data_IF_630626428822
#
_entry.id   IF_630626428822
#
_cell.length_a   1.000
_cell.length_b   1.000
_cell.length_c   1.000
_cell.angle_alpha   90.00
_cell.angle_beta   90.00
_cell.angle_gamma   90.00
#
_symmetry.space_group_name_H-M   'P 1'
#
loop_
_entity.id
_entity.type
_entity.pdbx_description
1 polymer ?
#
# COMPACT_ATOMS: atom_id res chain seq x y z
N UNK A 1 -9.01 -28.60 -12.95
CA UNK A 1 -10.04 -28.50 -11.33
C UNK A 1 -8.85 -28.57 -10.31
N UNK A 2 -8.49 -27.83 -9.71
CA UNK A 2 -7.58 -28.00 -8.90
C UNK A 2 -8.67 -28.04 -7.66
N UNK A 3 -8.44 -29.15 -6.92
CA UNK A 3 -8.88 -29.65 -5.50
C UNK A 3 -8.58 -28.66 -4.23
N UNK A 4 -10.14 -28.00 -3.74
CA UNK A 4 -9.46 -27.07 -2.64
C UNK A 4 -9.13 -28.08 -1.50
N UNK A 5 -7.51 -27.64 -1.15
CA UNK A 5 -7.07 -28.28 -0.43
C UNK A 5 -7.30 -27.44 0.82
N UNK A 6 -7.34 -28.00 2.07
CA UNK A 6 -7.56 -27.05 3.07
C UNK A 6 -6.28 -26.85 3.79
N UNK A 7 -5.81 -25.49 4.22
CA UNK A 7 -4.30 -25.62 4.73
C UNK A 7 -4.58 -25.81 6.30
N UNK A 8 -4.08 -26.14 7.03
CA UNK A 8 -3.72 -26.40 8.30
C UNK A 8 -2.49 -26.24 8.87
N UNK A 9 -2.21 -25.15 9.27
CA UNK A 9 -1.08 -24.86 10.20
C UNK A 9 -1.00 -23.84 10.86
N UNK A 10 -0.08 -23.61 11.59
CA UNK A 10 0.30 -22.40 13.13
C UNK A 10 -0.80 -21.66 12.95
N UNK A 11 -1.15 -20.95 11.76
CA UNK A 11 -1.69 -19.60 11.57
C UNK A 11 -3.26 -19.66 10.80
N UNK A 12 -3.54 -20.93 11.26
CA UNK A 12 -5.17 -21.61 10.43
C UNK A 12 -6.52 -20.89 11.47
N UNK A 13 -6.80 -20.24 11.20
CA UNK A 13 -7.85 -19.48 12.14
C UNK A 13 -7.30 -18.83 13.09
N UNK A 14 -6.19 -17.97 13.33
CA UNK A 14 -5.63 -17.31 14.20
C UNK A 14 -6.61 -15.75 14.57
N UNK A 15 -7.05 -15.22 13.16
CA UNK A 15 -7.88 -14.34 13.46
C UNK A 15 -9.32 -14.48 13.27
N UNK A 16 -9.68 -15.51 13.82
CA UNK A 16 -11.11 -15.71 13.21
C UNK A 16 -12.07 -14.55 14.40
N UNK A 17 -12.84 -14.31 13.94
CA UNK A 17 -13.66 -12.85 14.87
C UNK A 17 -12.35 -11.99 14.97
N UNK A 18 -11.70 -11.88 14.47
CA UNK A 18 -11.22 -10.05 14.19
C UNK A 18 -11.93 -9.39 13.62
N UNK A 19 -12.17 -7.90 13.17
CA UNK A 19 -12.23 -7.42 12.48
C UNK A 19 -10.93 -6.74 11.86
N UNK A 20 -11.50 -6.56 10.13
CA UNK A 20 -10.52 -6.24 9.33
C UNK A 20 -10.18 -5.10 8.73
N UNK A 21 -9.23 -4.69 8.51
CA UNK A 21 -8.85 -3.30 7.80
C UNK A 21 -7.98 -3.61 6.72
N UNK A 22 -7.80 -3.28 5.37
CA UNK A 22 -6.78 -3.41 4.20
C UNK A 22 -6.53 -1.72 4.46
N UNK A 23 -5.54 -1.70 4.05
CA UNK A 23 -4.95 -0.41 3.19
C UNK A 23 -4.16 -0.85 2.07
N UNK A 24 -4.90 -0.08 1.23
CA UNK A 24 -4.39 -0.13 -0.08
C UNK A 24 -3.55 0.84 0.00
N UNK A 25 -2.12 1.08 -0.80
CA UNK A 25 -1.05 1.67 -0.41
C UNK A 25 -0.66 2.14 -1.63
N UNK A 26 -1.02 3.62 -2.41
CA UNK A 26 -0.86 4.12 -3.29
C UNK A 26 0.20 3.98 -4.21
N UNK A 27 1.07 3.27 -5.09
CA UNK A 27 2.40 3.35 -5.23
C UNK A 27 3.28 3.34 -4.48
N UNK A 28 3.67 2.25 -3.85
CA UNK A 28 4.32 2.23 -2.54
C UNK A 28 5.23 1.02 -2.70
N UNK A 29 6.46 0.72 -3.24
CA UNK A 29 7.57 -0.38 -3.44
C UNK A 29 8.39 -0.42 -2.35
N UNK A 30 9.07 -1.97 -2.18
CA UNK A 30 9.65 -2.24 -1.59
C UNK A 30 11.06 -1.52 -1.16
N UNK A 31 11.41 -1.48 -2.12
CA UNK A 31 13.20 -0.80 -2.45
C UNK A 31 13.15 0.63 -1.21
N UNK A 32 11.86 1.44 -1.13
CA UNK A 32 12.14 2.35 0.14
C UNK A 32 11.97 2.29 1.46
N UNK A 33 11.85 0.80 1.79
CA UNK A 33 11.88 -0.10 2.92
C UNK A 33 13.51 -0.03 3.53
N UNK A 34 13.67 0.78 4.50
CA UNK A 34 15.52 0.67 5.08
C UNK A 34 16.10 1.12 4.05
N UNK A 35 15.71 2.42 3.56
CA UNK A 35 16.04 3.06 2.32
C UNK A 35 16.81 4.70 3.12
N UNK A 36 17.73 4.94 3.12
CA UNK A 36 18.05 6.17 4.03
C UNK A 36 19.27 6.88 2.82
N UNK A 37 18.53 8.09 2.65
CA UNK A 37 19.31 8.91 1.92
C UNK A 37 20.35 10.65 3.43
N UNK A 38 21.17 10.90 3.27
CA UNK A 38 22.04 11.30 4.68
C UNK A 38 21.94 11.13 5.98
N UNK A 39 21.89 9.53 6.00
CA UNK A 39 21.17 8.97 7.09
C UNK A 39 20.31 8.76 8.14
N UNK A 40 19.08 9.62 7.03
CA UNK A 40 17.54 9.83 7.57
C UNK A 40 16.51 8.64 6.61
N UNK A 41 15.87 8.04 7.25
CA UNK A 41 15.27 7.02 6.93
C UNK A 41 14.52 7.55 5.96
N UNK A 42 13.92 6.80 4.53
CA UNK A 42 12.68 7.72 3.68
C UNK A 42 11.49 6.99 4.50
N UNK A 43 11.65 5.86 4.78
CA UNK A 43 9.83 5.43 5.31
C UNK A 43 10.31 5.35 7.05
N UNK A 44 10.26 5.83 8.05
CA UNK A 44 10.88 5.37 9.56
C UNK A 44 9.28 4.80 9.86
N UNK A 45 8.38 5.09 9.07
CA UNK A 45 6.73 4.58 10.09
C UNK A 45 7.19 3.06 9.72
N UNK A 46 6.93 2.84 7.84
CA UNK A 46 6.89 1.30 7.87
C UNK A 46 8.46 0.89 7.75
N UNK A 47 9.16 1.40 7.83
CA UNK A 47 10.96 0.61 8.69
C UNK A 47 10.44 -0.21 10.01
N UNK A 48 9.88 0.73 11.02
CA UNK A 48 9.01 0.12 12.49
C UNK A 48 8.04 -1.10 12.00
N UNK A 49 7.08 -0.32 11.11
CA UNK A 49 6.20 -1.49 11.00
C UNK A 49 6.12 -2.90 10.93
N UNK A 50 6.92 -2.46 9.96
CA UNK A 50 7.87 -4.37 9.28
C UNK A 50 8.79 -5.05 10.18
N UNK A 51 9.25 -4.30 10.94
CA UNK A 51 9.77 -5.03 12.35
C UNK A 51 8.80 -5.35 13.53
N UNK A 52 7.46 -4.82 13.60
CA UNK A 52 6.44 -4.92 14.51
C UNK A 52 5.49 -6.54 14.10
N UNK A 53 5.58 -6.58 12.48
CA UNK A 53 4.51 -7.45 11.74
C UNK A 53 5.11 -8.85 11.13
N UNK A 54 4.17 -8.90 10.63
CA UNK A 54 4.31 -10.33 9.67
C UNK A 54 4.48 -9.71 8.64
N UNK A 55 5.87 -9.40 8.23
CA UNK A 55 6.46 -8.81 6.53
C UNK A 55 7.03 -10.07 5.19
N UNK A 56 5.80 -9.56 4.04
CA UNK A 56 6.00 -10.42 3.28
C UNK A 56 6.79 -9.81 2.10
N UNK A 57 8.41 -9.83 2.33
CA UNK A 57 9.29 -9.30 1.14
C UNK A 57 9.99 -9.24 0.04
N UNK A 58 9.14 -10.53 -0.07
CA UNK A 58 9.46 -10.54 -1.75
C UNK A 58 7.53 -11.18 -2.42
N UNK A 59 7.09 -9.73 -2.31
CA UNK A 59 5.66 -9.71 -3.00
C UNK A 59 5.85 -8.63 -4.10
N UNK A 60 4.67 -9.04 -5.29
CA UNK A 60 4.65 -8.62 -6.48
C UNK A 60 3.25 -7.90 -6.56
N UNK A 61 3.17 -7.17 -7.02
CA UNK A 61 1.47 -6.72 -7.59
C UNK A 61 1.16 -7.37 -8.90
N UNK A 62 0.28 -7.74 -9.41
CA UNK A 62 -0.45 -8.76 -10.41
C UNK A 62 -1.46 -8.07 -11.11
N UNK A 63 -0.55 -6.78 -11.72
CA UNK A 63 -1.72 -5.67 -12.24
C UNK A 63 -1.59 -5.48 -13.72
N UNK A 64 -2.22 -5.16 -14.32
CA UNK A 64 -2.36 -4.89 -15.76
C UNK A 64 -2.65 -3.09 -16.45
N UNK A 65 -3.34 -2.84 -17.29
CA UNK A 65 -3.94 -1.31 -17.49
C UNK A 65 -4.51 -0.87 -16.10
N UNK A 66 -5.63 -1.52 -15.75
CA UNK A 66 -6.26 -1.05 -14.26
C UNK A 66 -5.72 -0.54 -13.00
N UNK A 67 -4.29 -0.80 -13.10
CA UNK A 67 -3.54 -0.55 -11.59
C UNK A 67 -3.99 -0.92 -10.58
N UNK A 68 -4.17 0.35 -9.96
CA UNK A 68 -5.01 -0.19 -8.40
C UNK A 68 -6.36 -0.66 -8.09
N UNK A 69 -7.18 -0.67 -9.62
CA UNK A 69 -8.42 -1.28 -9.95
C UNK A 69 -8.17 -3.24 -10.24
N UNK A 70 -7.50 -3.29 -11.03
CA UNK A 70 -6.86 -4.62 -10.77
C UNK A 70 -6.01 -4.94 -9.54
N UNK A 71 -5.62 -4.74 -8.52
CA UNK A 71 -5.24 -4.70 -7.44
C UNK A 71 -6.22 -5.23 -6.68
N UNK A 72 -7.26 -4.06 -6.56
CA UNK A 72 -8.32 -4.09 -5.63
C UNK A 72 -9.97 -5.51 -6.24
N UNK A 73 -9.37 -5.39 -7.20
CA UNK A 73 -9.82 -7.08 -7.92
C UNK A 73 -9.32 -8.61 -7.72
N UNK A 74 -8.00 -7.98 -7.83
CA UNK A 74 -7.46 -9.61 -7.10
C UNK A 74 -7.29 -9.81 -5.86
N UNK A 75 -6.96 -8.69 -4.95
CA UNK A 75 -7.00 -8.42 -3.44
C UNK A 75 -8.78 -9.41 -3.25
N UNK A 76 -9.63 -9.14 -3.55
CA UNK A 76 -10.80 -9.31 -3.17
C UNK A 76 -11.49 -10.67 -3.85
N UNK A 77 -10.58 -11.05 -5.15
CA UNK A 77 -11.07 -12.44 -5.57
C UNK A 77 -10.41 -13.54 -5.73
N UNK A 78 -8.91 -13.08 -5.40
CA UNK A 78 -7.77 -14.01 -6.00
C UNK A 78 -7.94 -14.43 -7.74
N UNK A 79 -8.21 -13.84 -8.55
CA UNK A 79 -8.35 -13.80 -9.72
C UNK A 79 -7.46 -12.66 -10.21
N UNK A 80 -6.64 -13.49 -11.62
CA UNK A 80 -5.89 -11.80 -12.21
C UNK A 80 -6.65 -11.33 -13.07
N UNK A 81 -6.14 -9.83 -13.09
CA UNK A 81 -6.66 -8.83 -13.93
C UNK A 81 -6.61 -9.72 -15.38
N UNK A 82 -7.63 -8.74 -16.14
CA UNK A 82 -7.66 -8.80 -17.82
C UNK A 82 -6.51 -8.08 -18.20
N UNK A 83 -5.82 -8.77 -19.68
CA UNK A 83 -5.11 -7.82 -20.36
C UNK A 83 -5.13 -6.87 -20.96
N UNK A 84 -6.33 -6.33 -21.58
CA UNK A 84 -6.68 -5.65 -21.97
C UNK A 84 -8.14 -5.10 -21.75
N UNK A 85 -8.02 -3.52 -21.32
CA UNK A 85 -9.55 -3.05 -20.69
C UNK A 85 -9.38 -3.27 -18.77
N UNK A 86 -10.13 -2.93 -18.11
CA UNK A 86 -10.40 -2.97 -17.04
C UNK A 86 -11.60 -4.30 -16.28
N UNK A 87 -11.62 -4.87 -15.72
CA UNK A 87 -12.31 -5.77 -14.76
C UNK A 87 -13.44 -4.66 -14.28
N UNK A 88 -13.33 -3.64 -13.53
CA UNK A 88 -14.00 -2.76 -12.56
C UNK A 88 -14.93 -2.03 -14.29
N UNK A 89 -14.46 -1.72 -15.13
CA UNK A 89 -15.39 -0.95 -16.25
C UNK A 89 -15.91 -2.04 -16.78
N UNK A 90 -14.90 -3.25 -17.34
CA UNK A 90 -16.00 -3.97 -18.58
C UNK A 90 -16.62 -5.22 -18.21
N UNK A 91 -16.70 -5.42 -16.54
CA UNK A 91 -16.94 -6.80 -15.64
C UNK A 91 -17.48 -6.38 -14.44
N UNK A 92 -17.79 -5.72 -14.35
CA UNK A 92 -18.62 -4.93 -13.15
C UNK A 92 -19.89 -5.67 -12.88
N UNK A 93 -20.39 -6.34 -13.86
CA UNK A 93 -22.07 -6.42 -14.17
C UNK A 93 -21.63 -8.32 -13.60
N UNK A 94 -20.39 -8.87 -13.68
CA UNK A 94 -20.44 -10.31 -13.02
C UNK A 94 -20.54 -10.42 -11.33
N UNK A 95 -21.14 -11.56 -11.33
CA UNK A 95 -20.82 -12.28 -10.12
C UNK A 95 -19.66 -12.98 -10.15
N UNK A 96 -19.01 -12.44 -8.86
CA UNK A 96 -17.57 -12.58 -8.32
C UNK A 96 -17.63 -13.67 -6.67
N UNK A 97 -17.13 -14.71 -6.39
CA UNK A 97 -16.73 -15.11 -4.99
C UNK A 97 -15.80 -14.16 -4.79
N UNK A 98 -15.58 -13.36 -3.73
CA UNK A 98 -14.92 -12.11 -2.93
C UNK A 98 -14.36 -12.54 -1.58
N UNK A 99 -13.78 -11.90 -0.70
CA UNK A 99 -13.42 -11.80 0.33
C UNK A 99 -14.69 -11.10 1.22
N UNK A 100 -15.26 -9.90 0.59
CA UNK A 100 -16.10 -8.98 1.14
C UNK A 100 -17.23 -10.04 1.89
N UNK A 101 -17.95 -10.77 0.22
CA UNK A 101 -19.01 -11.59 0.51
C UNK A 101 -18.96 -12.87 1.15
N UNK A 102 -18.04 -13.68 1.64
CA UNK A 102 -17.55 -14.69 2.18
C UNK A 102 -17.35 -14.28 3.74
N UNK A 103 -17.21 -13.05 4.05
CA UNK A 103 -17.00 -12.26 5.14
C UNK A 103 -18.34 -11.92 5.67
N UNK A 104 -18.85 -11.35 4.86
CA UNK A 104 -20.65 -11.12 5.22
C UNK A 104 -21.39 -12.39 5.54
N UNK A 105 -21.04 -13.31 4.83
CA UNK A 105 -21.66 -14.84 4.95
C UNK A 105 -21.57 -15.27 6.43
N UNK A 106 -20.38 -14.45 7.47
CA UNK A 106 -20.12 -14.90 8.40
C UNK A 106 -20.86 -13.71 9.52
N UNK A 107 -21.43 -12.82 8.90
CA UNK A 107 -21.79 -11.34 9.69
C UNK A 107 -20.75 -10.28 10.40
N UNK A 108 -20.16 -10.25 9.22
CA UNK A 108 -18.99 -9.19 8.83
C UNK A 108 -19.91 -7.54 8.16
N UNK A 109 -20.38 -6.56 8.55
CA UNK A 109 -20.21 -5.36 7.99
C UNK A 109 -18.98 -5.34 6.76
N UNK A 110 -19.30 -4.99 6.13
CA UNK A 110 -18.09 -4.46 4.88
C UNK A 110 -18.17 -3.32 4.10
N UNK A 111 -17.25 -2.62 4.02
CA UNK A 111 -17.13 -0.88 3.28
C UNK A 111 -15.77 -1.07 2.95
N UNK A 112 -15.66 0.08 2.16
CA UNK A 112 -14.86 0.94 1.64
C UNK A 112 -14.55 2.09 1.94
N UNK A 113 -13.60 2.58 1.47
CA UNK A 113 -13.27 4.50 1.92
C UNK A 113 -11.93 4.70 0.74
N UNK A 114 -12.80 6.19 0.10
CA UNK A 114 -11.42 6.88 -0.56
C UNK A 114 -11.78 8.07 -0.64
N UNK A 115 -10.94 8.74 -0.56
CA UNK A 115 -10.96 10.40 -0.39
C UNK A 115 -11.02 10.92 -1.70
N UNK A 116 -11.91 10.27 -3.37
CA UNK A 116 -11.61 10.97 -4.26
C UNK A 116 -13.22 10.09 -4.71
N UNK A 117 -13.73 11.13 -5.98
CA UNK A 117 -14.65 10.67 -6.61
C UNK A 117 -15.12 9.06 -6.84
N UNK A 118 -16.53 8.68 -6.46
CA UNK A 118 -17.28 7.18 -6.71
C UNK A 118 -16.73 7.06 -8.11
N UNK A 119 -17.04 7.50 -8.87
CA UNK A 119 -17.10 7.64 -10.01
C UNK A 119 -15.32 6.83 -10.75
N UNK A 120 -14.15 6.73 -10.12
CA UNK A 120 -12.84 7.10 -10.56
C UNK A 120 -12.88 5.67 -10.45
N UNK A 121 -12.41 4.91 -11.43
CA UNK A 121 -12.27 3.28 -11.28
C UNK A 121 -13.68 2.96 -11.78
N UNK A 122 -14.62 3.78 -11.76
CA UNK A 122 -15.83 3.21 -11.84
C UNK A 122 -16.62 2.33 -10.64
N UNK A 123 -15.54 2.60 -9.41
CA UNK A 123 -15.83 1.94 -8.30
C UNK A 123 -17.33 1.97 -7.68
N UNK A 124 -17.99 3.08 -7.94
CA UNK A 124 -19.45 3.71 -7.62
C UNK A 124 -20.37 2.07 -7.99
N UNK A 125 -19.94 1.48 -9.00
CA UNK A 125 -20.72 0.11 -9.66
C UNK A 125 -19.83 -1.38 -9.33
N UNK A 126 -18.66 -1.48 -9.24
CA UNK A 126 -17.83 -2.24 -8.56
C UNK A 126 -17.50 -2.41 -7.28
N UNK A 127 -17.88 -1.85 -6.68
CA UNK A 127 -17.69 -1.98 -4.47
C UNK A 127 -18.89 -2.70 -4.49
N UNK A 128 -19.75 -2.03 -4.48
CA UNK A 128 -21.21 -3.27 -4.42
C UNK A 128 -21.19 -4.68 -5.37
N UNK A 129 -20.60 -4.70 -6.18
CA UNK A 129 -20.49 -6.33 -7.21
C UNK A 129 -19.49 -6.44 -6.49
N UNK A 130 -18.39 -6.58 -5.94
CA UNK A 130 -17.59 -7.09 -5.04
C UNK A 130 -17.58 -7.63 -3.82
N UNK A 131 -19.28 -6.96 -2.84
CA UNK A 131 -19.87 -6.75 -1.72
C UNK A 131 -19.37 -6.10 -1.15
N UNK A 132 -18.78 -4.99 -0.95
CA UNK A 132 -19.01 -3.87 -0.03
C UNK A 132 -20.32 -3.67 -0.08
N UNK A 133 -20.91 -2.87 1.85
CA UNK A 133 -22.10 -2.72 2.08
C UNK A 133 -22.42 -1.29 1.57
N UNK A 134 -21.36 -0.57 2.26
CA UNK A 134 -21.21 0.76 1.68
C UNK A 134 -19.91 1.37 1.08
N UNK A 135 -19.79 1.98 0.34
CA UNK A 135 -18.47 2.93 -0.09
C UNK A 135 -18.41 4.57 0.06
N UNK A 136 -17.69 5.01 1.01
CA UNK A 136 -17.18 6.46 1.70
C UNK A 136 -16.16 6.93 0.59
N UNK A 137 -16.99 7.73 -0.56
CA UNK A 137 -16.21 8.59 -1.54
C UNK A 137 -16.07 9.83 -0.91
N UNK A 138 -15.87 10.51 -1.75
CA UNK A 138 -15.09 11.55 -1.78
C UNK A 138 -16.42 13.11 -0.87
N UNK A 139 -17.46 12.60 -0.97
CA UNK A 139 -18.66 12.98 -0.85
C UNK A 139 -19.01 12.99 0.61
N UNK A 140 -18.69 11.70 1.68
CA UNK A 140 -18.55 11.77 3.02
C UNK A 140 -17.26 12.74 3.39
N UNK A 141 -16.48 12.98 3.00
CA UNK A 141 -15.25 13.88 3.44
C UNK A 141 -15.39 15.41 3.51
N UNK A 142 -14.70 15.99 4.10
CA UNK A 142 -14.54 17.56 3.93
C UNK A 142 -13.30 17.70 3.35
N UNK A 143 -13.51 18.22 2.15
CA UNK A 143 -12.41 18.62 1.70
C UNK A 143 -11.25 19.78 1.59
N UNK A 144 -10.91 19.78 2.82
CA UNK A 144 -10.36 21.10 3.28
C UNK A 144 -8.74 20.61 3.21
N UNK A 145 -8.22 19.53 2.91
CA UNK A 145 -6.53 19.90 2.04
C UNK A 145 -6.44 18.73 1.21
N UNK A 146 -5.78 19.25 -0.42
CA UNK A 146 -6.16 18.40 -1.47
C UNK A 146 -4.38 18.46 -1.84
N UNK A 147 -4.23 17.36 -2.18
CA UNK A 147 -2.74 16.89 -2.54
C UNK A 147 -3.09 16.02 -3.83
N UNK A 148 -2.56 16.83 -5.04
CA UNK A 148 -2.44 15.72 -6.20
C UNK A 148 -3.72 15.72 -6.65
N UNK A 149 -4.44 14.44 -6.82
CA UNK A 149 -5.45 14.12 -7.33
C UNK A 149 -7.03 14.31 -6.61
N UNK A 150 -7.04 14.41 -5.08
CA UNK A 150 -8.11 14.73 -4.37
C UNK A 150 -7.76 14.66 -2.73
N UNK A 151 -8.22 14.52 -1.76
CA UNK A 151 -8.38 14.86 -0.24
C UNK A 151 -6.69 14.26 0.23
N UNK A 152 -6.03 14.79 0.79
CA UNK A 152 -4.76 14.44 1.31
C UNK A 152 -4.78 13.07 2.11
N UNK A 153 -3.90 11.78 2.30
CA UNK A 153 -3.51 10.78 2.57
C UNK A 153 -4.03 11.46 4.36
N UNK A 154 -3.29 12.53 4.53
CA UNK A 154 -3.59 12.70 6.16
C UNK A 154 -4.86 13.45 6.35
N UNK A 155 -5.65 13.98 5.78
CA UNK A 155 -7.19 14.52 6.19
C UNK A 155 -7.90 12.88 6.01
N UNK A 156 -7.89 12.48 4.77
CA UNK A 156 -8.63 11.08 4.75
C UNK A 156 -8.30 10.26 5.99
N UNK A 157 -7.04 9.89 6.62
CA UNK A 157 -7.23 9.00 7.53
C UNK A 157 -7.79 9.37 8.62
N UNK A 158 -7.41 10.93 9.34
CA UNK A 158 -8.31 11.30 10.40
C UNK A 158 -9.47 11.69 10.35
N UNK A 159 -10.21 11.75 9.03
CA UNK A 159 -11.57 11.47 8.87
C UNK A 159 -12.00 10.21 8.93
N UNK A 160 -11.35 9.21 8.41
CA UNK A 160 -11.73 7.93 8.78
C UNK A 160 -11.81 7.41 9.83
N UNK A 161 -10.88 7.53 10.80
CA UNK A 161 -11.07 7.55 11.98
C UNK A 161 -12.67 8.07 12.69
N UNK A 162 -12.57 8.54 12.66
CA UNK A 162 -14.37 9.08 12.87
C UNK A 162 -15.55 8.26 12.66
N UNK A 163 -15.26 7.83 11.25
CA UNK A 163 -16.63 6.81 10.40
C UNK A 163 -16.04 5.37 11.25
N UNK A 164 -14.39 5.14 11.16
CA UNK A 164 -14.67 3.44 11.51
C UNK A 164 -14.94 3.15 13.18
N UNK A 165 -14.72 4.61 13.70
CA UNK A 165 -15.37 4.29 14.96
C UNK A 165 -16.72 4.40 14.95
N UNK A 166 -17.48 4.96 14.31
CA UNK A 166 -18.66 4.63 13.90
C UNK A 166 -19.13 3.59 13.34
N UNK A 167 -18.64 3.13 12.45
CA UNK A 167 -19.18 1.56 12.24
C UNK A 167 -18.91 0.87 13.13
N UNK A 168 -17.57 0.81 14.32
CA UNK A 168 -18.16 -0.05 15.00
C UNK A 168 -18.37 -0.01 16.30
N UNK A 169 -19.17 1.10 16.33
CA UNK A 169 -20.06 1.39 17.53
C UNK A 169 -21.47 0.43 16.63
N UNK A 170 -22.19 0.95 15.80
CA UNK A 170 -22.57 0.40 14.99
C UNK A 170 -23.39 -1.14 14.76
N UNK A 171 -22.08 -2.00 14.63
CA UNK A 171 -21.88 -3.11 14.57
C UNK A 171 -21.38 -4.00 16.35
N UNK A 172 -21.56 -3.12 17.16
CA UNK A 172 -21.81 -3.67 18.52
C UNK A 172 -23.02 -3.32 18.92
N UNK A 173 -23.90 -2.47 18.08
CA UNK A 173 -25.51 -2.49 18.90
C UNK A 173 -26.26 -3.22 17.83
N UNK A 174 -25.99 -2.93 17.02
CA UNK A 174 -26.35 -4.47 15.69
C UNK A 174 -26.09 -5.44 15.74
N UNK A 175 -27.18 -6.37 16.04
CA UNK A 175 -27.14 -7.85 16.35
C UNK A 175 -26.86 -8.70 15.35
N UNK A 176 -26.94 -7.83 13.95
CA UNK A 176 -26.75 -8.70 12.49
C UNK A 176 -25.55 -8.69 12.27
N UNK A 177 -24.38 -7.87 12.91
CA UNK A 177 -23.22 -7.78 12.73
C UNK A 177 -22.56 -8.46 13.78
N UNK A 178 -21.58 -8.70 13.79
CA UNK A 178 -20.72 -9.65 14.68
C UNK A 178 -18.60 -8.72 14.43
N UNK A 179 -18.61 -8.43 13.22
CA UNK A 179 -17.04 -7.31 12.96
C UNK A 179 -17.74 -7.08 11.71
N UNK A 180 -16.58 -6.28 11.83
CA UNK A 180 -16.31 -5.33 10.27
C UNK A 180 -15.41 -5.86 9.26
N UNK A 181 -14.94 -5.43 8.00
CA UNK A 181 -13.79 -5.39 6.81
C UNK A 181 -13.85 -4.55 6.26
N UNK A 182 -13.25 -3.61 6.73
CA UNK A 182 -12.86 -2.31 5.76
C UNK A 182 -11.52 -2.34 5.07
N UNK A 183 -11.57 -1.40 3.62
CA UNK A 183 -10.32 -1.10 2.80
C UNK A 183 -10.14 0.32 2.83
N UNK A 184 -8.89 0.84 2.89
CA UNK A 184 -8.72 2.18 2.75
C UNK A 184 -7.82 2.18 1.64
N UNK A 185 -8.16 3.14 0.50
CA UNK A 185 -7.47 3.61 -0.28
C UNK A 185 -6.64 4.85 0.12
N UNK A 186 -5.68 4.60 -0.22
CA UNK A 186 -4.76 5.93 -0.37
C UNK A 186 -4.53 6.08 -1.80
N UNK A 187 -4.43 8.10 -1.77
CA UNK A 187 -4.27 8.92 -2.58
C UNK A 187 -2.90 9.42 -2.89
N UNK A 188 -2.63 10.32 -2.37
CA UNK A 188 -1.87 11.07 -2.24
C UNK A 188 -0.03 10.73 -2.93
N UNK A 189 0.16 9.93 -3.04
CA UNK A 189 1.71 8.75 -3.63
C UNK A 189 1.19 8.59 -4.77
N UNK A 190 0.41 9.27 -5.82
CA UNK A 190 -0.10 9.07 -7.00
C UNK A 190 0.67 9.58 -8.26
N UNK A 191 1.05 9.16 -9.29
CA UNK A 191 1.73 10.12 -10.41
C UNK A 191 1.30 11.34 -10.76
N UNK A 192 1.39 12.17 -11.05
CA UNK A 192 2.93 12.84 -11.73
C UNK A 192 4.37 12.98 -10.21
N UNK A 193 3.70 12.78 -9.34
CA UNK A 193 4.64 13.09 -8.20
C UNK A 193 5.21 14.71 -8.02
N UNK A 194 4.04 15.46 -8.97
CA UNK A 194 4.60 17.30 -8.67
C UNK A 194 3.91 18.16 -7.90
N UNK A 195 3.43 17.70 -6.90
CA UNK A 195 2.43 18.63 -5.81
C UNK A 195 3.55 18.97 -5.14
N UNK A 196 3.37 21.06 -4.94
CA UNK A 196 4.18 21.50 -4.21
C UNK A 196 4.31 21.23 -2.69
N UNK A 197 2.96 20.71 -2.12
CA UNK A 197 3.56 20.64 -0.81
C UNK A 197 4.43 19.13 -0.07
N UNK A 198 4.90 18.50 -0.49
CA UNK A 198 5.67 17.46 -0.32
C UNK A 198 6.94 17.52 -0.91
N UNK A 199 7.14 18.46 -2.00
CA UNK A 199 8.28 19.12 -2.93
C UNK A 199 9.00 20.21 -2.23
N UNK A 200 8.26 20.97 -1.22
CA UNK A 200 8.58 22.70 -1.36
C UNK A 200 8.46 23.08 -0.06
N UNK A 201 7.40 21.52 0.97
CA UNK A 201 7.00 22.24 1.96
C UNK A 201 8.18 22.21 2.94
N UNK A 202 8.13 22.64 4.36
CA UNK A 202 8.54 22.53 5.74
C UNK A 202 9.39 21.44 6.45
N UNK A 203 8.91 20.12 5.47
CA UNK A 203 8.88 18.93 5.98
C UNK A 203 9.10 17.97 4.75
N UNK A 204 10.02 19.45 3.72
CA UNK A 204 9.89 18.05 2.51
C UNK A 204 11.46 17.19 2.97
N UNK A 205 11.27 16.05 2.27
CA UNK A 205 12.63 15.20 1.92
C UNK A 205 13.78 15.16 1.28
N UNK A 206 15.03 15.66 2.02
CA UNK A 206 16.19 15.83 1.13
C UNK A 206 16.86 15.06 0.61
N UNK A 207 16.65 14.45 -0.58
CA UNK A 207 17.00 13.58 -2.06
C UNK A 207 18.40 14.23 -2.42
N UNK A 208 19.09 15.51 -1.71
CA UNK A 208 20.55 15.76 -2.40
C UNK A 208 21.59 14.81 -1.78
N UNK A 209 22.94 14.71 -2.03
CA UNK A 209 23.47 14.03 -1.47
C UNK A 209 24.92 15.14 -0.24
N UNK A 210 24.78 15.09 0.95
CA UNK A 210 25.30 15.81 1.71
C UNK A 210 26.87 14.78 1.68
N UNK A 211 28.31 15.47 0.56
CA UNK A 211 29.73 14.72 1.09
C UNK A 211 30.01 14.94 2.38
N UNK A 212 29.78 15.93 3.14
CA UNK A 212 30.69 16.34 4.07
C UNK A 212 32.34 16.67 4.30
N UNK A 213 32.43 17.09 2.92
CA UNK A 213 33.38 17.74 2.64
C UNK A 213 32.90 19.02 2.03
N UNK A 214 33.86 20.01 2.38
CA UNK A 214 34.12 21.94 2.18
C UNK A 214 34.57 22.18 1.20
N UNK A 215 34.08 23.13 0.58
CA UNK A 215 35.04 23.61 -0.22
C UNK A 215 36.12 24.90 0.47
N UNK A 216 37.17 25.82 -0.76
CA UNK A 216 38.05 26.55 0.02
C UNK A 216 37.23 27.82 0.63
N UNK A 217 36.35 27.98 0.45
CA UNK A 217 34.98 29.00 1.12
C UNK A 217 34.52 28.76 2.50
N UNK A 218 34.98 26.93 2.81
CA UNK A 218 34.55 26.44 3.85
C UNK A 218 32.83 26.22 3.88
N UNK A 219 31.71 26.04 2.89
CA UNK A 219 30.34 25.94 2.49
C UNK A 219 30.62 24.66 1.92
N UNK A 220 29.86 23.61 2.44
CA UNK A 220 29.46 22.07 2.01
C UNK A 220 29.42 22.01 0.72
N UNK A 221 30.17 20.89 0.32
CA UNK A 221 29.73 20.17 -1.16
C UNK A 221 28.87 19.47 -1.22
N UNK A 222 27.76 19.85 -1.60
CA UNK A 222 26.56 18.66 -2.07
C UNK A 222 26.16 18.84 -3.47
N UNK A 223 26.01 17.63 -3.85
CA UNK A 223 25.42 16.84 -4.87
C UNK A 223 24.08 16.99 -5.03
N UNK A 224 23.34 17.64 -6.27
CA UNK A 224 22.09 17.17 -7.15
C UNK A 224 21.29 15.92 -6.67
N UNK A 225 21.91 14.54 -6.75
CA UNK A 225 21.77 13.39 -6.33
C UNK A 225 19.94 13.49 -7.52
N UNK A 226 19.24 13.30 -6.44
CA UNK A 226 18.09 12.67 -7.48
C UNK A 226 17.10 13.90 -7.02
N UNK A 227 17.93 15.23 -6.78
CA UNK A 227 17.27 16.50 -6.56
C UNK A 227 16.57 16.63 -8.44
N UNK A 228 15.42 17.01 -8.14
CA UNK A 228 14.85 18.06 -9.59
C UNK A 228 14.21 16.49 -10.68
N UNK A 229 14.73 14.80 -9.83
CA UNK A 229 14.02 14.02 -10.79
C UNK A 229 12.77 13.47 -10.30
N UNK A 230 12.08 12.73 -11.46
CA UNK A 230 10.98 11.99 -10.98
C UNK A 230 10.81 11.19 -9.98
N UNK A 231 12.18 10.02 -9.43
CA UNK A 231 12.38 9.48 -8.71
C UNK A 231 12.71 9.88 -7.63
N UNK A 232 13.29 11.12 -7.44
CA UNK A 232 13.43 12.14 -6.46
C UNK A 232 12.12 12.42 -5.34
N UNK A 233 11.48 13.02 -6.28
CA UNK A 233 9.86 13.38 -6.41
C UNK A 233 9.28 11.91 -5.90
N UNK A 234 9.17 11.31 -6.05
CA UNK A 234 8.21 9.97 -5.74
C UNK A 234 9.01 10.01 -4.43
N UNK A 235 10.26 9.58 -4.02
CA UNK A 235 10.63 9.41 -2.99
C UNK A 235 9.92 10.45 -1.69
N UNK A 236 10.04 12.05 -1.96
CA UNK A 236 9.14 13.06 -1.10
C UNK A 236 7.94 12.74 -1.35
N UNK A 237 7.40 12.41 -1.73
CA UNK A 237 5.64 11.55 -1.81
C UNK A 237 5.56 11.09 -0.89
N UNK A 238 6.53 9.44 -0.66
CA UNK A 238 6.30 8.60 -0.21
C UNK A 238 6.77 9.11 1.45
N UNK A 239 7.18 9.72 1.33
CA UNK A 239 8.35 10.63 2.71
C UNK A 239 6.63 10.88 3.71
N UNK A 240 6.51 11.62 2.80
CA UNK A 240 4.78 12.22 3.54
C UNK A 240 3.84 10.77 3.87
N UNK A 241 3.65 10.26 2.67
CA UNK A 241 2.76 9.25 2.70
C UNK A 241 3.17 8.49 4.01
N UNK A 242 4.48 8.25 3.89
CA UNK A 242 4.75 7.24 5.63
C UNK A 242 4.51 8.36 6.86
N UNK A 243 4.62 9.07 6.69
CA UNK A 243 4.20 10.30 7.60
C UNK A 243 2.98 10.23 8.28
N UNK A 244 2.19 10.12 6.99
CA UNK A 244 0.47 9.79 7.33
C UNK A 244 0.15 8.64 8.03
N UNK A 245 0.66 7.33 7.49
CA UNK A 245 0.69 6.35 7.83
C UNK A 245 0.86 6.70 9.42
N UNK A 246 1.76 6.74 9.53
CA UNK A 246 2.45 6.36 11.13
C UNK A 246 1.64 7.51 12.21
N UNK A 247 1.26 8.30 11.42
CA UNK A 247 -0.37 9.31 12.43
C UNK A 247 -1.35 7.88 12.70
N UNK A 248 -2.02 7.83 11.79
CA UNK A 248 -2.58 6.47 11.77
C UNK A 248 -2.70 5.47 12.62
N UNK A 249 -1.31 4.69 13.20
CA UNK A 249 -0.36 3.50 13.31
C UNK A 249 -1.15 3.92 14.92
N UNK A 250 -0.09 5.06 15.15
CA UNK A 250 0.03 5.63 16.90
C UNK A 250 -1.18 6.05 17.20
N UNK A 251 -2.75 6.32 15.85
CA UNK A 251 -3.96 6.31 16.62
C UNK A 251 -4.59 5.27 16.94
N UNK A 252 -4.35 3.96 16.13
CA UNK A 252 -4.82 2.76 16.64
C UNK A 252 -3.96 2.46 17.52
N UNK A 253 -2.56 2.56 17.77
CA UNK A 253 -2.25 2.14 19.51
C UNK A 253 -3.03 2.28 20.55
N UNK A 254 -3.34 3.94 20.36
CA UNK A 254 -3.88 4.21 21.84
C UNK A 254 -5.46 4.48 21.70
N UNK A 255 -6.32 3.30 20.77
CA UNK A 255 -7.58 2.90 20.97
C UNK A 255 -7.98 1.78 20.72
N UNK A 256 -8.58 1.52 21.82
CA UNK A 256 -9.02 -0.11 22.33
C UNK A 256 -9.66 -0.89 21.22
N UNK A 257 -10.75 0.05 20.19
CA UNK A 257 -11.47 -0.70 19.33
C UNK A 257 -10.94 -1.52 18.61
N UNK A 258 -9.74 -1.32 18.10
CA UNK A 258 -8.27 -1.85 17.06
C UNK A 258 -7.55 -2.98 17.83
N UNK A 259 -8.29 -3.36 19.31
CA UNK A 259 -7.66 -4.99 19.84
C UNK A 259 -7.87 -6.15 19.25
N UNK A 260 -8.78 -6.02 18.43
CA UNK A 260 -9.15 -7.20 17.63
C UNK A 260 -9.21 -6.79 16.02
N UNK A 261 -8.23 -6.27 15.65
CA UNK A 261 -8.32 -6.13 14.44
C UNK A 261 -6.92 -6.54 13.91
N UNK A 262 -6.79 -6.92 12.54
CA UNK A 262 -6.01 -7.51 11.68
C UNK A 262 -5.75 -6.60 10.32
N UNK A 263 -4.99 -5.56 10.65
CA UNK A 263 -4.41 -4.58 9.43
C UNK A 263 -3.93 -5.17 8.49
N UNK A 264 -3.85 -5.23 7.31
CA UNK A 264 -3.51 -5.50 5.87
C UNK A 264 -2.99 -5.10 5.15
N UNK A 265 -1.61 -4.23 5.22
CA UNK A 265 -1.20 -3.17 4.38
C UNK A 265 -0.46 -4.04 3.29
N UNK A 266 -0.87 -3.20 2.30
CA UNK A 266 -0.08 -3.38 0.51
C UNK A 266 0.16 -2.11 0.07
N UNK A 267 1.27 -2.51 -0.76
CA UNK A 267 1.30 -1.71 -1.87
C UNK A 267 0.89 -1.74 -3.11
N UNK A 268 -0.23 -1.28 -3.76
CA UNK A 268 -1.06 -1.23 -4.85
C UNK A 268 -0.48 -2.12 -6.08
N UNK A 269 0.61 -1.04 -6.84
CA UNK A 269 1.33 -1.32 -7.53
C UNK A 269 2.82 -0.61 -8.09
N UNK A 270 3.64 -0.63 -8.83
CA UNK A 270 4.80 -0.66 -8.81
C UNK A 270 4.67 1.53 -9.20
N UNK A 271 5.11 2.65 -8.76
CA UNK A 271 5.36 3.40 -8.86
C UNK A 271 5.24 3.54 -10.97
N UNK A 272 4.95 4.77 -11.47
CA UNK A 272 5.25 4.86 -12.79
C UNK A 272 6.26 5.42 -12.68
N UNK A 273 7.37 4.84 -12.73
CA UNK A 273 8.73 5.19 -13.49
C UNK A 273 9.26 4.62 -14.24
N UNK A 274 9.67 5.32 -15.06
CA UNK A 274 11.26 5.05 -16.08
C UNK A 274 12.08 3.96 -15.10
N UNK A 275 12.46 3.23 -16.41
CA UNK A 275 13.88 2.24 -16.32
C UNK A 275 15.13 3.14 -16.07
N UNK A 276 15.27 4.25 -16.67
CA UNK A 276 16.06 5.20 -16.71
C UNK A 276 16.34 5.58 -15.25
N UNK A 277 15.11 5.96 -14.61
CA UNK A 277 14.82 6.67 -13.26
C UNK A 277 15.73 6.08 -12.20
N UNK A 278 15.36 4.54 -12.45
CA UNK A 278 16.25 3.39 -11.64
C UNK A 278 17.55 3.50 -12.00
N UNK A 279 17.79 3.26 -13.13
CA UNK A 279 19.48 2.97 -13.58
C UNK A 279 20.14 4.24 -13.10
N UNK A 280 19.33 5.97 -12.91
CA UNK A 280 20.29 6.86 -11.97
C UNK A 280 19.85 6.50 -10.88
N UNK A 281 19.45 6.19 -10.29
CA UNK A 281 19.40 5.81 -8.69
C UNK A 281 20.53 5.00 -7.92
N UNK A 282 20.26 4.03 -9.11
CA UNK A 282 21.37 3.17 -8.95
C UNK A 282 22.60 3.09 -8.96
N UNK A 283 23.35 4.10 -10.46
CA UNK A 283 24.47 4.24 -10.33
C UNK A 283 25.18 5.50 -10.12
N UNK A 284 24.43 5.96 -9.01
CA UNK A 284 25.38 7.37 -8.99
C UNK A 284 26.54 7.21 -8.51
N UNK A 285 27.14 7.49 -8.19
CA UNK A 285 28.81 8.11 -7.85
C UNK A 285 28.86 8.85 -6.58
N UNK A 286 29.01 8.55 -5.68
CA UNK A 286 28.72 9.45 -4.41
C UNK A 286 30.49 10.29 -3.89
N UNK A 287 30.98 9.92 -4.71
CA UNK A 287 33.22 10.53 -4.58
C UNK A 287 32.85 11.72 -5.68
N UNK A 288 32.33 11.79 -6.48
CA UNK A 288 32.34 12.40 -7.81
C UNK A 288 31.33 13.42 -7.78
N UNK A 289 29.89 13.11 -7.75
CA UNK A 289 28.98 13.90 -7.84
C UNK A 289 28.52 13.33 -9.07
N UNK A 290 28.48 12.00 -9.84
CA UNK A 290 27.88 12.23 -11.11
C UNK A 290 27.75 10.86 -11.49
N UNK A 291 26.76 9.98 -12.49
CA UNK A 291 26.38 8.96 -13.14
C UNK A 291 27.64 8.21 -13.30
N UNK A 292 27.80 6.67 -12.52
CA UNK A 292 28.85 5.81 -12.94
C UNK A 292 28.63 5.66 -14.76
N UNK A 293 29.58 5.65 -14.99
CA UNK A 293 30.02 4.76 -16.49
C UNK A 293 29.73 3.31 -16.75
N UNK A 294 29.35 2.80 -18.33
CA UNK A 294 29.37 1.30 -18.25
C UNK A 294 31.09 0.86 -17.81
N UNK A 295 31.75 1.26 -17.95
CA UNK A 295 33.65 1.26 -17.40
C UNK A 295 33.52 1.07 -16.15
N UNK A 296 32.55 1.61 -15.12
CA UNK A 296 33.29 1.84 -13.80
C UNK A 296 32.92 -0.13 -13.09
N UNK A 297 33.45 -0.51 -12.58
CA UNK A 297 33.45 -1.98 -12.30
C UNK A 297 32.20 -2.19 -11.14
N UNK A 298 31.74 -0.97 -10.17
CA UNK A 298 30.35 -0.76 -9.28
C UNK A 298 29.17 -0.61 -10.70
N UNK A 299 29.24 -0.26 -11.27
CA UNK A 299 27.96 -0.51 -12.40
C UNK A 299 26.98 -1.30 -12.53
N UNK A 300 25.71 -1.34 -11.97
CA UNK A 300 24.85 -1.73 -12.60
C UNK A 300 24.12 -1.59 -13.73
N UNK A 301 24.35 -2.32 -14.42
CA UNK A 301 23.56 -2.83 -15.79
C UNK A 301 22.13 -2.97 -15.61
N UNK A 302 20.91 -2.17 -15.25
CA UNK A 302 19.62 -2.06 -14.34
C UNK A 302 19.37 -2.32 -16.05
N UNK A 303 18.70 -3.44 -16.37
CA UNK A 303 17.98 -4.28 -17.67
C UNK A 303 16.77 -4.10 -17.25
N UNK A 304 15.86 -4.73 -18.09
CA UNK A 304 14.53 -4.81 -18.19
C UNK A 304 14.20 -6.45 -17.07
N UNK A 305 15.28 -7.11 -17.09
CA UNK A 305 14.81 -7.88 -15.74
C UNK A 305 15.38 -7.46 -14.52
N UNK A 306 15.84 -6.57 -13.96
CA UNK A 306 16.39 -5.99 -13.13
C UNK A 306 15.32 -4.70 -12.82
N UNK A 307 14.71 -4.60 -13.91
CA UNK A 307 13.46 -3.16 -13.57
C UNK A 307 12.01 -4.40 -13.03
N UNK A 308 11.76 -5.37 -13.36
CA UNK A 308 11.00 -5.85 -13.01
C UNK A 308 11.28 -6.22 -11.90
N UNK A 309 12.20 -6.56 -11.52
CA UNK A 309 12.46 -7.04 -9.84
C UNK A 309 12.43 -6.49 -9.23
N UNK A 310 12.46 -4.86 -9.10
CA UNK A 310 12.48 -3.75 -8.56
C UNK A 310 10.74 -3.36 -8.47
N UNK A 311 9.80 -4.14 -9.26
CA UNK A 311 8.52 -3.87 -8.86
C UNK A 311 7.81 -3.97 -7.96
N UNK A 312 8.53 -5.13 -7.02
CA UNK A 312 8.23 -5.07 -5.65
C UNK A 312 7.88 -4.23 -4.96
N UNK A 313 5.99 -5.03 -3.67
CA UNK A 313 5.64 -3.35 -3.18
C UNK A 313 5.71 -4.82 -1.93
N UNK A 314 5.71 -3.75 -0.60
CA UNK A 314 5.33 -4.42 0.56
C UNK A 314 3.99 -5.25 0.68
N UNK A 315 3.68 -6.16 1.38
CA UNK A 315 3.12 -7.04 1.78
C UNK A 315 3.01 -6.94 3.73
N UNK A 316 1.91 -6.78 4.47
CA UNK A 316 2.12 -6.37 5.91
C UNK A 316 0.73 -6.60 6.89
N UNK A 317 0.97 -8.32 7.32
CA UNK A 317 0.08 -8.55 8.58
C UNK A 317 0.19 -7.88 10.14
N UNK A 318 -0.86 -6.85 10.44
CA UNK A 318 0.00 -6.42 11.67
C UNK A 318 -1.31 -6.07 12.18
N UNK A 319 -1.39 -6.31 14.05
CA UNK A 319 -2.39 -6.02 15.09
C UNK A 319 -1.51 -5.34 15.90
N UNK A 320 -2.16 -4.61 16.53
CA UNK A 320 -1.44 -3.52 17.33
C UNK A 320 -0.75 -4.10 18.94
N UNK A 321 -1.46 -5.53 18.73
CA UNK A 321 -0.91 -6.19 20.04
C UNK A 321 0.22 -7.05 19.40
N UNK A 322 0.52 -6.89 18.44
CA UNK A 322 1.74 -7.60 17.93
C UNK A 322 1.20 -9.71 17.92
N UNK A 323 0.38 -9.56 17.74
CA UNK A 323 0.15 -10.75 17.84
C UNK A 323 0.35 -11.67 16.29
N UNK A 324 0.91 -11.19 15.45
CA UNK A 324 1.58 -12.03 14.79
C UNK A 324 2.94 -11.14 14.23
N UNK A 325 3.95 -12.17 14.38
CA UNK A 325 5.28 -11.20 13.99
C UNK A 325 6.23 -12.50 12.87
N UNK A 326 6.74 -11.76 12.14
CA UNK A 326 8.43 -12.84 11.18
C UNK A 326 8.29 -12.05 9.68
N UNK A 327 9.21 -12.97 8.90
CA UNK A 327 9.38 -12.55 7.48
C UNK A 327 8.93 -13.58 6.90
N UNK A 328 8.71 -13.12 5.57
CA UNK A 328 8.13 -14.71 4.71
C UNK A 328 9.13 -13.94 3.30
N UNK A 329 10.18 -14.77 2.63
CA UNK A 329 10.73 -14.49 1.87
C UNK A 329 10.51 -15.12 0.74
N UNK A 330 9.83 -16.24 0.45
CA UNK A 330 9.52 -16.39 -0.75
C UNK A 330 8.23 -15.59 -1.46
N UNK A 331 8.66 -16.09 -2.77
CA UNK A 331 7.61 -15.02 -3.87
C UNK A 331 6.22 -15.47 -3.68
N UNK A 332 6.14 -14.21 -3.70
CA UNK A 332 3.94 -13.91 -3.37
C UNK A 332 3.43 -12.93 -4.52
N UNK A 333 2.66 -13.49 -4.80
CA UNK A 333 1.68 -12.40 -5.77
C UNK A 333 0.27 -11.84 -4.68
N UNK A 334 0.02 -10.67 -5.53
CA UNK A 334 -1.82 -10.30 -4.83
C UNK A 334 -3.04 -11.54 -5.03
N UNK A 335 -2.64 -12.60 -5.59
CA UNK A 335 -3.39 -13.58 -5.75
C UNK A 335 -3.83 -14.34 -4.79
N UNK A 336 -2.67 -14.16 -4.25
CA UNK A 336 -1.97 -15.37 -2.89
C UNK A 336 -2.42 -14.44 -1.53
N UNK A 337 -3.01 -13.13 -1.65
CA UNK A 337 -3.37 -12.66 -0.64
C UNK A 337 -5.17 -13.14 0.23
N UNK A 338 -5.90 -13.25 -0.95
CA UNK A 338 -7.33 -13.98 -0.30
C UNK A 338 -7.40 -15.24 0.26
N UNK A 339 -6.31 -16.01 -0.11
CA UNK A 339 -6.03 -17.69 0.54
C UNK A 339 -5.47 -17.36 1.97
N UNK A 340 -4.33 -16.86 2.02
CA UNK A 340 -3.48 -16.36 3.31
C UNK A 340 -4.45 -16.11 4.21
N UNK A 341 -5.57 -15.04 3.79
CA UNK A 341 -6.58 -14.48 4.99
C UNK A 341 -7.47 -15.56 4.92
N UNK A 342 -7.68 -16.04 3.94
CA UNK A 342 -9.20 -17.17 4.09
C UNK A 342 -8.90 -17.83 4.91
N UNK A 343 -7.09 -18.65 5.23
CA UNK A 343 -6.87 -19.61 5.87
C UNK A 343 -7.21 -18.77 8.05
N UNK A 344 -6.08 -17.97 7.91
CA UNK A 344 -5.99 -17.09 9.23
C UNK A 344 -7.29 -16.30 9.66
N UNK A 345 -8.62 -16.78 8.68
CA UNK A 345 -9.74 -16.12 9.07
C UNK A 345 -10.53 -17.08 9.59
N UNK A 346 -10.42 -18.42 9.22
CA UNK A 346 -11.28 -19.19 9.27
C UNK A 346 -12.29 -19.62 8.00
N UNK A 347 -11.84 -19.17 7.15
CA UNK A 347 -12.56 -19.03 5.22
C UNK A 347 -12.74 -19.81 4.79
N UNK A 348 -14.11 -20.83 4.49
CA UNK A 348 -13.44 -21.75 3.56
C UNK A 348 -13.34 -20.45 1.67
N UNK A 349 -12.60 -20.72 1.12
CA UNK A 349 -12.76 -20.24 -0.52
C UNK A 349 -12.14 -21.02 -1.50
N UNK A 350 -13.23 -22.35 -2.02
CA UNK A 350 -12.78 -23.40 -3.12
C UNK A 350 -12.50 -22.56 -4.52
N UNK A 351 -12.30 -21.07 -4.88
CA UNK A 351 -12.54 -20.76 -6.12
C UNK A 351 -10.84 -19.99 -5.98
N UNK A 352 -10.72 -19.49 -4.98
CA UNK A 352 -8.51 -18.84 -5.56
C UNK A 352 -8.34 -19.28 -5.79
N UNK A 353 -7.33 -18.69 -6.95
CA UNK A 353 -6.15 -19.21 -7.95
C UNK A 353 -4.75 -19.06 -7.05
N UNK A 354 -4.30 -18.47 -5.82
CA UNK A 354 -3.43 -18.56 -5.21
C UNK A 354 -2.89 -19.71 -3.95
#
# INVERSE_FOLDING_TARGET
ENPYQESNNKDTKKFEGYNVIAIHMESIMSFLIDLEINGKEVTPNLNKLVKESMYFDNFYPQVSVGTSSDTEFTFSTSLMPVQSGTVFVSYYKRSYVTLQKLLAEKGYYTFSMHGNKASMWNRDNMHPSLGYMDFYSEEYYNVDEVIGLGLSDRSFFNQSEELIKKISDMVKEDSQYKNYMGTMITLTNHTPFDDKYYLEGEDAFDVTYHTGKYDAHGKEIIYDYLEGSIIGNYIKSVHYADKCLGELIEYVKEHDEYNKTLFVLYGDHAAQLRKSQFAKFVNFDFETGEAKTEDDPTYINYDYYENELFKNTPLIFWTKNNDIKGKVSYPMGMIDVLPTLSNMLGIKNEYALG
#
